data_IF_611579352883
#
_entry.id   IF_611579352883
#
_cell.length_a   1.000
_cell.length_b   1.000
_cell.length_c   1.000
_cell.angle_alpha   90.00
_cell.angle_beta   90.00
_cell.angle_gamma   90.00
#
_symmetry.space_group_name_H-M   'P 1'
#
loop_
_entity.id
_entity.type
_entity.pdbx_description
1 polymer ?
#
# COMPACT_ATOMS: atom_id res chain seq x y z
N UNK A 1 96.92 15.09 -68.71
CA UNK A 1 96.85 13.91 -69.55
C UNK A 1 96.56 12.89 -68.53
N UNK A 2 95.84 11.62 -69.28
CA UNK A 2 95.30 10.34 -68.43
C UNK A 2 94.28 10.54 -67.32
N UNK A 3 92.84 9.97 -67.18
CA UNK A 3 92.13 8.86 -67.45
C UNK A 3 92.48 7.52 -66.85
N UNK A 4 91.56 7.03 -66.03
CA UNK A 4 91.20 6.07 -65.22
C UNK A 4 90.69 5.98 -63.79
N UNK A 5 89.67 5.83 -63.91
CA UNK A 5 88.18 4.71 -63.86
C UNK A 5 88.56 3.56 -62.73
N UNK A 6 88.29 3.94 -61.39
CA UNK A 6 87.57 3.03 -60.62
C UNK A 6 86.40 3.11 -59.48
N UNK A 7 85.41 2.55 -59.84
CA UNK A 7 84.66 1.43 -59.44
C UNK A 7 84.01 1.33 -58.51
N UNK A 8 82.62 1.16 -58.46
CA UNK A 8 81.88 1.81 -57.36
C UNK A 8 81.66 0.37 -56.33
N UNK A 9 81.61 1.00 -54.99
CA UNK A 9 81.08 -0.22 -54.17
C UNK A 9 80.00 0.36 -53.31
N UNK A 10 79.15 -0.23 -53.28
CA UNK A 10 77.71 0.37 -52.48
C UNK A 10 77.70 -0.77 -51.49
N UNK A 11 77.79 0.29 -50.25
CA UNK A 11 77.55 -0.37 -48.48
C UNK A 11 76.39 -0.23 -48.41
N UNK A 12 75.43 -0.74 -47.64
CA UNK A 12 74.49 -1.12 -47.33
C UNK A 12 74.02 -0.05 -46.05
N UNK A 13 73.49 0.55 -46.40
CA UNK A 13 72.88 1.22 -44.88
C UNK A 13 71.93 0.29 -43.86
N UNK A 14 72.38 0.37 -43.17
CA UNK A 14 71.67 -0.06 -42.06
C UNK A 14 70.50 0.97 -41.92
N UNK A 15 69.46 0.30 -42.24
CA UNK A 15 68.32 1.35 -42.02
C UNK A 15 67.19 0.76 -41.07
N UNK A 16 68.21 1.23 -39.26
CA UNK A 16 67.18 1.05 -38.24
C UNK A 16 65.81 0.83 -38.14
N UNK A 17 65.03 -0.04 -38.04
CA UNK A 17 63.53 0.03 -37.97
C UNK A 17 63.10 1.49 -36.85
N UNK A 18 62.79 2.40 -37.30
CA UNK A 18 62.21 3.13 -36.19
C UNK A 18 61.30 2.59 -35.01
N UNK A 19 61.22 2.67 -34.20
CA UNK A 19 60.13 2.02 -32.99
C UNK A 19 59.05 2.91 -33.32
N UNK A 20 58.49 2.65 -34.05
CA UNK A 20 56.84 3.45 -33.49
C UNK A 20 56.48 3.44 -32.25
N UNK A 21 57.01 4.19 -31.27
CA UNK A 21 56.65 4.49 -30.17
C UNK A 21 55.03 4.70 -30.10
N UNK A 22 53.78 3.51 -29.31
CA UNK A 22 53.07 3.74 -29.15
C UNK A 22 52.52 5.04 -28.73
N UNK A 23 51.41 5.53 -30.20
CA UNK A 23 50.67 6.53 -29.50
C UNK A 23 49.83 6.92 -28.41
N UNK A 24 50.18 7.04 -27.63
CA UNK A 24 49.37 6.89 -26.20
C UNK A 24 48.98 8.33 -25.88
N UNK A 25 47.20 8.24 -26.41
CA UNK A 25 46.25 9.54 -26.53
C UNK A 25 46.04 9.85 -25.20
N UNK A 26 46.59 11.53 -25.32
CA UNK A 26 47.02 11.86 -24.08
C UNK A 26 45.69 11.95 -23.25
N UNK A 27 46.02 11.59 -22.05
CA UNK A 27 44.69 11.83 -20.89
C UNK A 27 44.03 13.03 -21.24
N UNK A 28 42.38 13.23 -21.32
CA UNK A 28 41.83 13.68 -21.35
C UNK A 28 40.61 13.98 -20.62
N UNK A 29 40.36 15.45 -19.53
CA UNK A 29 39.78 15.80 -18.64
C UNK A 29 37.79 15.40 -18.93
N UNK A 30 36.80 14.80 -18.25
CA UNK A 30 35.83 14.89 -18.96
C UNK A 30 34.93 16.14 -18.23
N UNK A 31 33.92 16.69 -19.04
CA UNK A 31 33.26 17.63 -18.43
C UNK A 31 32.05 17.32 -17.04
N UNK A 32 31.44 16.44 -17.87
CA UNK A 32 30.90 15.74 -16.64
C UNK A 32 31.25 14.00 -15.99
N UNK A 33 30.74 13.68 -14.95
CA UNK A 33 31.77 12.79 -14.09
C UNK A 33 30.33 11.78 -13.15
N UNK A 34 30.14 10.68 -13.53
CA UNK A 34 28.83 9.60 -12.72
C UNK A 34 29.61 8.63 -11.81
N UNK A 35 29.50 9.14 -10.64
CA UNK A 35 30.65 8.44 -9.12
C UNK A 35 29.30 7.67 -9.12
N UNK A 36 29.66 6.14 -8.79
CA UNK A 36 28.85 5.19 -8.16
C UNK A 36 28.83 5.01 -6.75
N UNK A 37 30.33 5.65 -6.07
CA UNK A 37 30.59 5.70 -4.80
C UNK A 37 30.96 6.61 -3.63
N UNK A 38 31.68 6.85 -2.66
CA UNK A 38 31.65 7.65 -2.17
C UNK A 38 33.14 8.57 -2.41
N UNK A 39 34.12 7.90 -2.68
CA UNK A 39 35.22 8.21 -3.61
C UNK A 39 35.18 8.59 -5.13
N UNK A 40 35.32 9.95 -5.93
CA UNK A 40 36.13 10.03 -7.24
C UNK A 40 37.50 9.62 -6.70
N UNK A 41 37.10 8.63 -8.64
CA UNK A 41 38.09 7.93 -8.69
C UNK A 41 39.11 8.77 -10.43
N UNK A 42 40.45 8.42 -10.80
CA UNK A 42 40.74 9.08 -11.60
C UNK A 42 40.12 8.63 -12.75
N UNK A 43 39.75 7.46 -12.82
CA UNK A 43 38.74 6.79 -14.02
C UNK A 43 37.78 7.51 -14.30
N UNK A 44 36.88 8.05 -13.24
CA UNK A 44 35.63 8.71 -13.39
C UNK A 44 35.74 10.37 -14.02
N UNK A 45 36.83 10.90 -13.46
CA UNK A 45 37.26 12.12 -13.87
C UNK A 45 38.07 12.44 -15.21
N UNK A 46 39.26 11.56 -15.67
CA UNK A 46 39.80 11.92 -17.07
C UNK A 46 39.99 10.11 -17.32
N UNK A 47 39.96 10.39 -18.94
CA UNK A 47 40.14 9.50 -19.98
C UNK A 47 41.30 9.11 -20.17
N UNK A 48 41.80 7.85 -20.16
CA UNK A 48 43.29 7.43 -20.81
C UNK A 48 44.03 7.94 -20.05
N UNK A 49 43.46 7.00 -18.58
CA UNK A 49 44.10 7.27 -17.41
C UNK A 49 45.43 5.91 -16.95
N UNK A 50 45.65 5.09 -17.97
CA UNK A 50 46.63 4.19 -18.15
C UNK A 50 46.88 3.50 -16.98
N UNK A 51 46.17 2.64 -16.60
CA UNK A 51 46.32 1.55 -15.11
C UNK A 51 46.16 2.41 -13.80
N UNK A 52 45.81 3.66 -13.63
CA UNK A 52 45.72 4.30 -12.40
C UNK A 52 44.02 4.99 -11.85
N UNK A 53 43.13 4.31 -12.88
CA UNK A 53 41.90 3.97 -13.07
C UNK A 53 41.41 4.12 -11.24
N UNK A 54 41.31 3.12 -10.82
CA UNK A 54 41.02 3.15 -9.12
C UNK A 54 41.94 3.95 -8.13
N UNK A 55 42.46 5.01 -8.68
CA UNK A 55 43.14 5.66 -7.19
C UNK A 55 42.29 6.99 -6.70
N UNK A 56 41.95 7.15 -6.09
CA UNK A 56 40.88 7.72 -4.90
C UNK A 56 41.48 9.29 -5.23
N UNK A 57 40.78 10.41 -5.52
CA UNK A 57 41.43 12.00 -5.37
C UNK A 57 40.33 12.06 -4.73
N UNK A 58 38.76 12.34 -4.88
CA UNK A 58 38.21 13.23 -3.93
C UNK A 58 36.98 12.25 -3.09
N UNK A 59 36.47 13.46 -2.08
CA UNK A 59 35.17 12.66 -1.64
C UNK A 59 34.16 12.83 -2.68
N UNK A 60 33.21 12.25 -3.12
CA UNK A 60 31.73 12.53 -3.72
C UNK A 60 30.58 13.39 -3.31
N UNK A 61 30.11 14.27 -3.86
CA UNK A 61 28.70 14.66 -3.13
C UNK A 61 27.73 13.56 -2.59
N UNK A 62 26.85 13.89 -1.63
CA UNK A 62 25.64 13.42 -1.25
C UNK A 62 25.25 12.07 -2.75
N UNK A 63 24.32 11.46 -2.21
CA UNK A 63 23.99 10.45 -3.20
C UNK A 63 23.06 11.53 -3.64
N UNK A 64 22.85 11.51 -5.36
CA UNK A 64 21.96 11.76 -6.39
C UNK A 64 21.91 13.56 -6.21
N UNK A 65 23.16 14.27 -5.55
CA UNK A 65 23.66 15.48 -5.83
C UNK A 65 24.90 16.11 -6.93
N UNK A 66 24.49 16.91 -7.29
CA UNK A 66 25.75 17.32 -8.35
C UNK A 66 26.44 18.35 -7.36
N UNK A 67 27.96 18.02 -8.05
CA UNK A 67 28.86 19.07 -7.10
C UNK A 67 30.18 19.49 -8.25
N UNK A 68 30.15 20.87 -7.74
CA UNK A 68 31.29 21.97 -9.27
C UNK A 68 32.84 21.08 -8.59
N UNK A 69 33.60 20.73 -9.68
CA UNK A 69 34.68 20.61 -9.47
C UNK A 69 35.83 21.39 -10.10
N UNK A 70 36.71 22.43 -9.69
CA UNK A 70 37.33 23.24 -10.37
C UNK A 70 38.14 22.21 -11.54
N UNK A 71 38.07 22.52 -12.75
CA UNK A 71 39.22 21.48 -13.58
C UNK A 71 40.69 21.47 -13.18
N UNK A 72 41.38 22.76 -12.63
CA UNK A 72 42.44 22.78 -12.29
C UNK A 72 42.87 22.03 -10.52
N UNK A 73 41.72 21.61 -9.72
CA UNK A 73 41.65 21.25 -8.65
C UNK A 73 42.12 19.31 -9.07
N UNK A 74 41.02 19.14 -10.15
CA UNK A 74 41.00 17.67 -11.05
C UNK A 74 42.51 17.22 -11.41
N UNK A 75 42.79 18.13 -12.29
CA UNK A 75 44.53 17.74 -12.75
C UNK A 75 45.23 18.15 -11.70
N UNK A 76 44.86 18.90 -10.79
CA UNK A 76 46.32 19.00 -10.12
C UNK A 76 46.18 17.67 -9.02
N UNK A 77 44.81 17.08 -8.83
CA UNK A 77 44.94 16.17 -7.74
C UNK A 77 45.49 14.29 -8.79
N UNK A 78 44.55 14.70 -9.51
CA UNK A 78 45.72 13.34 -10.71
C UNK A 78 46.84 13.38 -10.82
N UNK A 79 47.48 14.65 -11.08
CA UNK A 79 48.84 14.60 -11.47
C UNK A 79 49.97 14.46 -9.79
N UNK A 80 48.84 14.15 -8.63
CA UNK A 80 49.79 13.85 -7.36
C UNK A 80 49.22 12.02 -7.19
N UNK A 81 48.66 11.74 -8.32
CA UNK A 81 48.27 10.33 -8.53
C UNK A 81 49.25 10.03 -9.25
N UNK A 82 49.75 10.41 -9.82
CA UNK A 82 50.45 10.06 -10.97
C UNK A 82 50.45 10.47 -12.96
N UNK A 83 48.93 10.78 -12.79
CA UNK A 83 48.68 10.97 -13.87
C UNK A 83 49.34 12.30 -14.59
N UNK A 84 49.83 11.81 -16.01
CA UNK A 84 51.04 13.16 -16.55
C UNK A 84 50.36 13.23 -17.63
N UNK A 85 50.43 14.60 -18.49
CA UNK A 85 49.67 15.52 -19.47
C UNK A 85 48.18 15.46 -19.62
N UNK A 86 47.55 15.65 -18.56
CA UNK A 86 45.88 15.84 -18.67
C UNK A 86 45.54 17.22 -19.11
N UNK A 87 45.12 16.96 -20.49
CA UNK A 87 44.13 18.04 -21.07
C UNK A 87 43.09 18.47 -20.56
N UNK A 88 42.89 19.52 -20.54
CA UNK A 88 41.40 20.55 -19.60
C UNK A 88 40.77 20.42 -21.43
N UNK A 89 40.68 20.24 -22.42
CA UNK A 89 40.04 20.77 -23.77
C UNK A 89 38.98 21.92 -23.34
N UNK A 90 39.15 23.09 -22.96
CA UNK A 90 38.62 23.96 -22.19
C UNK A 90 37.86 24.19 -21.56
N UNK A 91 37.82 22.55 -20.40
CA UNK A 91 36.88 22.64 -19.44
C UNK A 91 37.07 23.79 -18.47
N UNK A 92 36.22 24.04 -17.92
CA UNK A 92 37.10 24.96 -16.62
C UNK A 92 36.16 24.20 -15.46
N UNK A 93 35.39 23.61 -15.10
CA UNK A 93 34.69 23.22 -13.79
C UNK A 93 33.84 21.93 -14.66
N UNK A 94 34.08 20.72 -13.87
CA UNK A 94 33.81 19.58 -14.35
C UNK A 94 32.01 19.38 -13.36
N UNK A 95 31.20 18.82 -13.45
CA UNK A 95 30.20 18.35 -12.66
C UNK A 95 30.23 17.07 -12.34
N UNK A 96 30.06 16.76 -10.87
CA UNK A 96 30.34 15.30 -10.78
C UNK A 96 29.06 15.25 -10.04
N UNK A 97 28.34 14.32 -10.38
CA UNK A 97 27.37 13.56 -10.09
C UNK A 97 27.18 12.55 -9.22
N UNK A 98 26.88 12.13 -8.11
CA UNK A 98 27.24 10.90 -7.29
C UNK A 98 25.41 10.40 -7.57
N UNK A 99 25.72 8.79 -8.48
CA UNK A 99 24.61 8.10 -8.33
C UNK A 99 23.59 7.35 -7.57
N UNK A 100 22.43 7.92 -7.36
CA UNK A 100 21.48 7.14 -6.53
C UNK A 100 20.38 6.30 -7.19
N UNK A 101 19.97 5.91 -6.21
CA UNK A 101 18.74 4.86 -6.18
C UNK A 101 17.84 5.77 -5.21
N UNK A 102 16.93 6.24 -5.53
CA UNK A 102 15.33 6.67 -5.05
C UNK A 102 14.56 5.72 -3.81
N UNK A 103 14.30 5.96 -2.92
CA UNK A 103 13.60 4.87 -1.88
C UNK A 103 12.33 6.00 -2.11
N UNK A 104 10.94 5.38 -2.47
CA UNK A 104 10.39 6.19 -2.58
C UNK A 104 9.18 6.08 -1.45
N UNK A 105 8.30 7.34 -1.18
CA UNK A 105 7.31 6.75 0.13
C UNK A 105 6.38 5.27 0.06
N UNK A 106 5.99 5.30 -1.41
CA UNK A 106 4.97 3.84 -1.56
C UNK A 106 5.83 2.96 -1.38
N UNK A 107 6.85 2.67 -1.58
CA UNK A 107 7.78 1.67 -1.14
C UNK A 107 8.03 1.46 0.79
N UNK A 108 8.01 2.66 1.31
CA UNK A 108 8.46 3.33 2.63
C UNK A 108 6.82 2.50 2.77
N UNK A 109 6.01 2.68 2.53
CA UNK A 109 4.46 2.97 2.93
C UNK A 109 3.80 1.12 3.05
N UNK A 110 4.55 0.36 1.51
CA UNK A 110 4.36 -0.89 1.55
C UNK A 110 5.11 -1.83 2.20
N UNK A 111 6.15 -1.24 2.56
CA UNK A 111 7.00 -2.03 4.13
C UNK A 111 6.29 -1.97 5.35
N UNK A 112 6.17 -0.60 5.39
CA UNK A 112 5.66 -0.15 6.84
C UNK A 112 3.90 -1.40 7.10
N UNK A 113 3.16 -0.87 6.10
CA UNK A 113 1.80 -1.81 5.73
C UNK A 113 2.11 -3.07 6.18
N UNK A 114 3.31 -3.81 5.64
CA UNK A 114 3.33 -5.72 5.49
C UNK A 114 3.41 -5.57 6.79
N UNK A 115 4.18 -5.01 7.97
CA UNK A 115 5.09 -5.03 9.30
C UNK A 115 3.39 -4.86 10.00
N UNK A 116 2.86 -3.49 9.79
CA UNK A 116 2.11 -3.28 10.42
C UNK A 116 0.87 -4.18 10.43
N UNK A 117 0.15 -4.90 9.15
CA UNK A 117 -0.51 -6.34 9.38
C UNK A 117 0.03 -7.24 9.99
N UNK A 118 1.07 -7.43 10.25
CA UNK A 118 2.08 -8.71 11.00
C UNK A 118 1.77 -8.67 12.30
N UNK A 119 2.49 -7.06 13.27
CA UNK A 119 2.07 -6.65 14.36
C UNK A 119 0.36 -6.89 14.74
N UNK A 120 -0.72 -5.86 14.23
CA UNK A 120 -2.08 -6.14 14.72
C UNK A 120 -2.99 -7.96 14.29
N UNK A 121 -2.14 -8.49 13.59
CA UNK A 121 -2.58 -10.04 13.23
C UNK A 121 -3.69 -10.27 12.32
N UNK A 122 -3.92 -8.97 11.47
CA UNK A 122 -4.86 -9.24 9.72
C UNK A 122 -3.88 -8.93 8.77
N UNK A 123 -4.74 -9.23 8.01
CA UNK A 123 -4.11 -8.69 6.32
C UNK A 123 -3.42 -7.67 6.15
N UNK A 124 -2.99 -7.45 4.72
CA UNK A 124 -1.90 -6.19 4.61
C UNK A 124 -3.22 -4.99 4.19
N UNK A 125 -4.05 -5.67 3.09
CA UNK A 125 -5.64 -5.05 2.72
C UNK A 125 -6.08 -4.27 3.85
N UNK A 126 -5.71 -5.19 4.88
CA UNK A 126 -7.01 -4.30 6.32
C UNK A 126 -6.10 -3.07 7.17
N UNK A 127 -4.77 -2.82 6.60
CA UNK A 127 -3.87 -1.78 7.05
C UNK A 127 -3.78 -0.90 5.92
N UNK A 128 -4.18 0.30 6.96
CA UNK A 128 -4.42 1.78 6.30
C UNK A 128 -2.53 2.74 6.79
N UNK A 129 -1.90 3.49 5.88
CA UNK A 129 -0.84 3.52 6.27
C UNK A 129 -0.43 4.89 5.47
N UNK A 130 -0.47 5.80 6.82
CA UNK A 130 -0.25 7.21 6.32
C UNK A 130 1.06 7.62 7.02
N UNK A 131 2.11 8.20 5.99
CA UNK A 131 3.09 8.71 6.78
C UNK A 131 2.78 10.50 7.12
N UNK A 132 4.13 10.52 7.79
CA UNK A 132 4.30 12.39 8.37
C UNK A 132 4.51 13.10 7.40
N UNK A 133 4.25 14.12 7.23
CA UNK A 133 3.70 14.74 5.76
C UNK A 133 5.65 15.66 5.59
N UNK A 134 6.59 15.72 6.81
CA UNK A 134 7.65 15.75 6.85
C UNK A 134 8.70 14.70 5.99
N UNK A 135 7.60 13.16 5.89
CA UNK A 135 8.61 12.67 5.32
C UNK A 135 8.44 12.68 3.74
N UNK A 136 9.81 12.93 3.33
CA UNK A 136 10.36 13.00 1.81
C UNK A 136 11.05 11.18 1.57
N UNK A 137 11.08 11.23 -0.11
CA UNK A 137 12.17 9.99 -0.36
C UNK A 137 13.43 10.08 -0.48
N UNK A 138 14.15 9.18 0.01
CA UNK A 138 15.44 9.22 0.26
C UNK A 138 16.42 8.76 -0.90
N UNK A 139 17.45 9.29 -1.03
CA UNK A 139 18.50 8.95 -1.91
C UNK A 139 19.85 8.05 -1.25
N UNK A 140 19.70 6.78 -1.80
CA UNK A 140 20.67 6.23 -0.98
C UNK A 140 21.47 5.95 -2.06
N UNK A 141 23.09 5.30 -2.07
CA UNK A 141 24.06 5.30 -3.29
C UNK A 141 23.67 4.24 -3.83
N UNK A 142 23.65 4.46 -4.98
CA UNK A 142 23.41 2.98 -6.19
C UNK A 142 24.13 2.09 -6.19
N UNK A 143 25.19 1.87 -5.51
CA UNK A 143 25.89 0.47 -5.11
C UNK A 143 24.96 -0.20 -4.17
N UNK A 144 23.68 0.31 -3.51
CA UNK A 144 22.93 -0.23 -3.01
C UNK A 144 21.89 -0.99 -3.07
N UNK A 145 21.79 -1.84 -3.68
CA UNK A 145 20.52 -2.86 -4.57
C UNK A 145 19.81 -3.72 -3.47
N UNK A 146 19.77 -3.79 -2.15
CA UNK A 146 18.80 -4.55 -1.55
C UNK A 146 17.32 -4.36 -1.44
N UNK A 147 16.47 -5.17 -0.42
CA UNK A 147 15.15 -5.36 -0.71
C UNK A 147 15.45 -4.11 0.66
N UNK A 148 13.98 -3.22 0.85
CA UNK A 148 13.87 -2.56 1.88
C UNK A 148 13.39 -3.31 3.02
N UNK A 149 13.69 -3.72 4.44
CA UNK A 149 13.72 -4.15 5.02
C UNK A 149 13.07 -3.11 6.51
N UNK A 150 12.24 -3.51 7.16
CA UNK A 150 11.67 -3.05 8.75
C UNK A 150 12.73 -3.54 9.76
N UNK A 151 13.66 -3.04 9.69
CA UNK A 151 14.74 -3.31 10.93
C UNK A 151 13.98 -3.47 12.38
N UNK A 152 13.43 -1.94 12.85
CA UNK A 152 12.58 -2.15 14.06
C UNK A 152 11.22 -1.12 13.78
N UNK A 153 10.44 -1.48 14.46
CA UNK A 153 9.03 -0.81 14.45
C UNK A 153 7.90 -1.07 15.43
N UNK A 154 7.87 0.05 15.99
CA UNK A 154 7.03 0.41 17.12
C UNK A 154 6.12 0.78 17.08
N UNK A 155 4.70 0.42 17.23
CA UNK A 155 3.32 0.87 16.73
C UNK A 155 2.38 1.13 18.20
N UNK A 156 1.96 2.16 18.50
CA UNK A 156 0.50 2.21 19.55
C UNK A 156 -0.71 1.71 19.10
N UNK A 157 -0.92 0.65 19.43
CA UNK A 157 -2.39 -0.03 18.94
C UNK A 157 -3.53 0.38 19.24
N UNK A 158 -3.83 1.51 19.88
CA UNK A 158 -4.44 2.40 20.24
C UNK A 158 -4.63 3.77 19.50
N UNK A 159 -3.65 4.12 19.24
CA UNK A 159 -3.43 5.44 18.54
C UNK A 159 -2.97 5.46 16.81
N UNK A 160 -2.57 4.13 16.58
CA UNK A 160 -2.24 3.72 15.03
C UNK A 160 -0.46 4.33 15.06
N UNK A 161 -0.20 5.12 15.78
CA UNK A 161 1.26 5.47 15.73
C UNK A 161 2.33 4.87 15.75
N UNK A 162 2.86 5.34 15.13
CA UNK A 162 4.67 4.19 14.82
C UNK A 162 5.31 4.93 14.40
N UNK A 163 6.75 4.43 15.31
CA UNK A 163 8.18 5.29 15.10
C UNK A 163 8.80 3.65 14.23
N UNK A 164 9.51 3.59 12.98
CA UNK A 164 10.20 2.59 12.38
C UNK A 164 11.45 3.42 12.03
N UNK A 165 11.96 1.91 12.41
CA UNK A 165 13.65 2.25 11.39
C UNK A 165 13.68 1.23 10.15
N UNK A 166 13.88 1.53 8.98
CA UNK A 166 13.76 1.03 7.50
C UNK A 166 15.17 0.94 7.45
N UNK A 167 16.44 0.20 7.25
CA UNK A 167 17.38 -0.51 6.56
C UNK A 167 17.16 -0.98 4.36
N UNK A 168 18.11 -1.10 3.56
CA UNK A 168 18.54 -2.03 2.90
C UNK A 168 19.50 -3.37 3.30
N UNK A 169 18.43 -4.42 2.62
CA UNK A 169 19.22 -5.34 2.83
C UNK A 169 20.69 -5.24 2.33
N UNK A 170 22.20 -6.31 2.66
CA UNK A 170 23.01 -5.52 2.11
C UNK A 170 23.53 -4.16 1.60
N UNK A 171 23.26 -3.43 2.67
CA UNK A 171 23.79 -1.96 2.48
C UNK A 171 25.19 -2.10 3.62
N UNK A 172 26.16 -1.13 3.07
CA UNK A 172 27.62 -1.00 3.46
C UNK A 172 27.18 -0.50 5.14
N UNK A 173 28.48 -1.70 6.18
CA UNK A 173 28.42 -0.87 7.50
C UNK A 173 28.93 0.66 7.68
N UNK A 174 27.60 1.15 8.21
CA UNK A 174 27.71 2.59 7.54
C UNK A 174 26.38 3.24 6.97
N UNK A 175 25.75 2.99 6.22
CA UNK A 175 24.35 3.24 5.81
C UNK A 175 23.32 3.69 6.90
N UNK A 176 23.40 5.03 7.20
CA UNK A 176 22.13 5.06 8.09
C UNK A 176 21.07 4.77 8.07
N UNK A 177 20.21 4.32 9.19
CA UNK A 177 18.52 3.77 8.55
C UNK A 177 18.05 5.01 8.61
N UNK A 178 16.42 4.68 7.66
CA UNK A 178 15.67 5.58 7.57
C UNK A 178 15.18 5.63 8.72
N UNK A 179 14.60 6.54 9.71
CA UNK A 179 13.73 6.33 10.22
C UNK A 179 12.71 7.41 9.71
N UNK A 180 11.17 6.46 10.02
CA UNK A 180 10.33 6.41 9.31
C UNK A 180 8.79 6.82 10.57
N UNK A 181 8.30 7.90 10.88
CA UNK A 181 7.31 8.13 11.46
C UNK A 181 5.73 7.89 10.74
N UNK A 182 4.17 8.05 11.19
CA UNK A 182 2.98 8.01 11.00
C UNK A 182 2.27 7.39 11.58
N UNK A 183 0.85 7.06 10.94
CA UNK A 183 -0.07 6.10 11.57
C UNK A 183 -0.26 5.05 9.86
N UNK A 184 -0.34 4.00 11.35
CA UNK A 184 -0.93 2.74 10.58
C UNK A 184 -2.23 2.24 11.31
N UNK A 185 -2.99 2.29 10.89
CA UNK A 185 -4.48 1.54 11.75
C UNK A 185 -4.97 0.82 11.14
N UNK A 186 -5.56 -0.65 11.86
CA UNK A 186 -6.41 -1.71 11.51
C UNK A 186 -7.88 -0.77 10.97
N UNK A 187 -8.09 -1.02 9.72
CA UNK A 187 -9.52 -1.00 9.23
C UNK A 187 -9.97 -2.36 8.40
N UNK A 188 -11.86 -1.61 8.96
CA UNK A 188 -12.81 -2.78 8.44
C UNK A 188 -13.63 -2.98 7.59
N UNK A 189 -14.01 -3.51 7.05
CA UNK A 189 -15.16 -3.09 6.05
C UNK A 189 -16.35 -2.90 7.15
N UNK A 190 -17.44 -1.46 7.16
CA UNK A 190 -18.39 -1.62 7.56
C UNK A 190 -19.61 -1.32 6.66
N UNK A 191 -20.95 -1.91 7.41
CA UNK A 191 -22.23 -1.16 6.59
C UNK A 191 -22.51 0.06 6.88
N UNK A 192 -22.62 0.94 5.90
CA UNK A 192 -23.22 2.84 5.81
C UNK A 192 -24.30 2.56 5.00
N UNK A 193 -25.04 3.34 5.79
CA UNK A 193 -26.35 3.70 4.95
C UNK A 193 -26.68 4.42 3.96
N UNK A 194 -27.06 4.59 2.59
CA UNK A 194 -26.49 5.43 1.44
C UNK A 194 -28.20 6.41 1.62
N UNK A 195 -29.20 6.47 2.61
CA UNK A 195 -30.00 6.90 2.31
C UNK A 195 -30.71 6.61 4.03
N UNK A 196 -31.61 7.59 4.67
CA UNK A 196 -32.29 7.54 6.04
C UNK A 196 -32.85 6.67 5.50
N UNK A 197 -33.08 5.61 6.66
CA UNK A 197 -34.23 5.02 7.15
C UNK A 197 -35.28 5.29 8.24
N UNK A 198 -36.48 5.05 8.19
CA UNK A 198 -37.58 4.75 9.52
C UNK A 198 -37.27 3.85 10.18
N UNK A 199 -37.82 3.65 11.25
CA UNK A 199 -37.98 2.02 12.47
C UNK A 199 -38.95 1.63 11.32
N UNK A 200 -38.64 0.33 11.07
CA UNK A 200 -39.35 -1.01 10.51
C UNK A 200 -39.12 -1.04 9.20
N UNK A 201 -38.45 -0.05 8.85
CA UNK A 201 -38.04 -0.23 7.43
C UNK A 201 -36.75 -1.11 7.42
N UNK A 202 -37.33 -1.90 5.79
CA UNK A 202 -36.71 -3.30 5.31
C UNK A 202 -35.24 -2.48 4.63
N UNK A 203 -34.04 -3.14 5.47
CA UNK A 203 -32.89 -2.61 4.81
C UNK A 203 -32.21 -3.44 3.24
N UNK A 204 -32.29 -3.06 2.50
CA UNK A 204 -32.63 -3.45 1.13
C UNK A 204 -30.55 -3.47 0.77
N UNK A 205 -30.18 -4.31 -0.37
CA UNK A 205 -29.15 -4.42 -0.69
C UNK A 205 -28.57 -2.67 -1.33
N UNK A 206 -29.23 -2.39 -1.62
CA UNK A 206 -29.03 -0.76 -2.83
C UNK A 206 -29.34 0.41 -1.50
N UNK A 207 -29.31 -0.15 0.07
CA UNK A 207 -29.70 1.52 0.77
C UNK A 207 -27.79 0.57 1.66
N UNK A 208 -27.64 -0.31 1.02
CA UNK A 208 -25.96 -0.22 1.90
C UNK A 208 -24.63 -0.75 0.95
N UNK A 209 -24.02 0.61 1.54
CA UNK A 209 -22.43 1.10 1.32
C UNK A 209 -21.53 0.00 1.91
N UNK A 210 -21.08 -0.59 1.56
CA UNK A 210 -19.38 -0.78 1.99
C UNK A 210 -18.29 0.43 1.93
N UNK A 211 -18.01 0.76 3.20
CA UNK A 211 -17.28 1.95 3.52
C UNK A 211 -16.09 1.30 4.16
N UNK A 212 -14.84 1.95 4.74
CA UNK A 212 -13.87 1.50 5.01
C UNK A 212 -13.57 2.85 6.37
N UNK A 213 -13.82 1.97 7.63
CA UNK A 213 -13.68 2.65 8.75
C UNK A 213 -12.26 2.30 9.64
N UNK A 214 -11.60 2.77 10.98
CA UNK A 214 -10.94 2.44 11.51
C UNK A 214 -11.29 1.20 12.51
N UNK A 215 -10.64 0.67 12.70
CA UNK A 215 -11.36 -0.82 14.07
C UNK A 215 -11.64 -0.12 15.21
N UNK A 216 -10.91 0.69 15.79
CA UNK A 216 -11.76 1.74 16.59
C UNK A 216 -12.80 2.42 16.74
N UNK A 217 -12.71 2.76 15.70
CA UNK A 217 -14.52 3.57 15.17
C UNK A 217 -15.45 2.81 15.13
N UNK A 218 -15.10 1.96 14.48
CA UNK A 218 -16.06 0.41 13.77
C UNK A 218 -16.74 -0.69 15.16
N UNK A 219 -15.92 -0.61 16.03
CA UNK A 219 -16.63 -1.52 17.18
C UNK A 219 -17.53 -2.01 16.91
N UNK A 220 -18.22 -2.90 17.15
CA UNK A 220 -19.62 -3.69 16.47
C UNK A 220 -19.94 -3.44 15.46
N UNK A 221 -19.62 -2.85 14.49
CA UNK A 221 -20.20 -2.50 13.46
C UNK A 221 -20.33 -3.76 12.37
N UNK A 222 -20.80 -4.11 11.86
CA UNK A 222 -21.93 -5.09 10.68
C UNK A 222 -20.99 -5.27 9.85
N UNK A 223 -20.70 -6.18 8.89
CA UNK A 223 -20.48 -6.21 7.65
C UNK A 223 -21.59 -5.94 6.30
N UNK A 224 -21.24 -5.52 5.28
CA UNK A 224 -22.80 -5.54 4.57
C UNK A 224 -23.31 -6.31 4.17
N UNK A 225 -22.25 -7.58 4.30
CA UNK A 225 -23.34 -8.82 3.66
C UNK A 225 -24.23 -9.44 4.92
N UNK A 226 -24.28 -8.81 5.83
CA UNK A 226 -25.16 -9.06 7.37
C UNK A 226 -26.25 -8.38 7.29
N UNK A 227 -26.52 -7.54 6.78
CA UNK A 227 -27.43 -6.71 6.89
C UNK A 227 -28.36 -6.31 5.98
N UNK A 228 -28.16 -6.71 4.87
CA UNK A 228 -29.40 -7.04 3.56
C UNK A 228 -30.27 -7.64 4.13
N UNK A 229 -31.55 -7.46 4.01
CA UNK A 229 -33.00 -8.33 4.56
C UNK A 229 -33.26 -8.31 5.87
N UNK A 230 -32.60 -7.17 6.52
CA UNK A 230 -32.80 -6.80 8.10
C UNK A 230 -34.12 -5.82 8.06
N UNK A 231 -34.90 -5.77 9.40
CA UNK A 231 -35.36 -4.03 9.52
C UNK A 231 -34.43 -3.24 10.81
N UNK A 232 -34.97 -2.15 10.21
CA UNK A 232 -34.43 -0.95 10.93
C UNK A 232 -35.36 -0.69 12.51
N UNK A 233 -34.45 -1.02 13.69
CA UNK A 233 -34.84 -1.51 15.00
C UNK A 233 -35.47 0.68 15.69
N UNK A 234 -34.96 1.72 15.22
CA UNK A 234 -35.05 2.70 14.79
C UNK A 234 -34.92 3.94 14.03
N UNK A 235 -35.12 4.84 13.88
CA UNK A 235 -34.81 5.80 12.73
C UNK A 235 -32.91 6.12 12.33
N UNK A 236 -32.55 5.80 11.45
CA UNK A 236 -31.37 5.41 11.22
C UNK A 236 -30.87 6.57 9.82
N UNK A 237 -29.50 7.29 10.36
CA UNK A 237 -29.16 8.67 9.19
C UNK A 237 -28.88 7.83 8.06
N UNK A 238 -28.09 8.32 7.25
CA UNK A 238 -27.72 8.69 6.00
C UNK A 238 -25.73 8.41 6.38
N UNK A 239 -25.06 7.94 5.65
CA UNK A 239 -23.41 8.19 6.21
C UNK A 239 -23.15 7.26 7.78
N UNK A 240 -24.41 6.52 8.50
CA UNK A 240 -23.72 6.06 9.54
C UNK A 240 -23.84 4.61 9.45
N UNK A 241 -22.30 4.26 10.18
CA UNK A 241 -22.25 2.51 10.39
C UNK A 241 -23.19 1.92 11.21
N UNK A 242 -23.78 0.72 10.73
CA UNK A 242 -24.82 0.06 11.13
C UNK A 242 -24.37 -1.44 12.05
N UNK A 243 -25.03 -1.36 13.38
CA UNK A 243 -24.79 -2.16 14.67
C UNK A 243 -25.77 -3.25 14.61
N UNK A 244 -25.48 -4.32 14.97
CA UNK A 244 -26.54 -5.32 15.49
C UNK A 244 -27.59 -4.74 16.73
N UNK A 245 -27.17 -3.43 17.24
CA UNK A 245 -28.25 -3.27 17.98
C UNK A 245 -29.23 -2.47 17.29
N UNK A 246 -29.03 -1.68 16.47
CA UNK A 246 -29.80 -0.73 14.88
C UNK A 246 -30.84 -1.75 14.15
N UNK A 247 -30.60 -2.92 14.05
CA UNK A 247 -31.08 -3.67 13.64
C UNK A 247 -32.30 -4.78 13.94
N UNK A 248 -33.54 -4.99 13.80
CA UNK A 248 -34.22 -6.48 13.81
C UNK A 248 -34.48 -7.48 12.56
N UNK A 249 -35.28 -8.72 13.17
CA UNK A 249 -36.21 -9.00 12.36
C UNK A 249 -37.43 -8.46 11.67
N UNK A 250 -37.25 -8.36 10.63
CA UNK A 250 -38.40 -7.64 9.44
C UNK A 250 -39.88 -8.32 10.62
N UNK A 251 -40.49 -7.10 10.78
CA UNK A 251 -42.03 -7.90 11.28
C UNK A 251 -42.80 -7.89 9.91
N UNK A 252 -43.26 -9.36 9.66
CA UNK A 252 -44.49 -9.42 8.82
C UNK A 252 -45.41 -9.17 9.16
N UNK A 253 -46.01 -9.21 10.67
CA UNK A 253 -47.13 -8.79 11.37
C UNK A 253 -46.68 -7.99 11.99
N UNK A 254 -47.42 -6.52 11.72
CA UNK A 254 -47.90 -5.41 12.59
C UNK A 254 -48.90 -5.75 13.67
N UNK A 255 -48.79 -5.57 14.92
CA UNK A 255 -50.21 -4.96 16.15
C UNK A 255 -51.38 -4.49 15.85
N UNK A 256 -52.51 -4.92 15.26
CA UNK A 256 -53.37 -4.90 15.22
C UNK A 256 -54.10 -5.28 13.18
N UNK A 257 -52.96 -4.78 12.79
CA UNK A 257 -53.37 -5.22 11.17
C UNK A 257 -54.58 -6.66 11.11
N UNK A 258 -54.81 -6.54 9.73
CA UNK A 258 -55.04 -7.66 9.64
C UNK A 258 -54.55 -8.67 8.64
N UNK A 259 -54.88 -10.03 8.95
CA UNK A 259 -53.85 -11.33 8.69
C UNK A 259 -54.73 -12.21 8.24
N UNK A 260 -54.40 -12.84 6.87
CA UNK A 260 -54.93 -14.13 6.69
C UNK A 260 -54.60 -15.06 7.99
N UNK A 261 -55.57 -15.91 8.44
CA UNK A 261 -55.38 -16.93 9.57
C UNK A 261 -55.53 -18.31 8.27
N UNK A 262 -54.20 -19.11 8.06
CA UNK A 262 -54.63 -20.33 7.67
C UNK A 262 -54.47 -21.34 8.87
N UNK A 263 -55.53 -21.94 8.98
CA UNK A 263 -55.67 -23.57 9.77
C UNK A 263 -55.74 -24.54 8.65
N UNK A 264 -54.61 -25.02 9.28
CA UNK A 264 -53.75 -26.30 8.29
C UNK A 264 -54.42 -27.34 8.77
N UNK A 265 -54.69 -28.64 8.84
CA UNK A 265 -55.11 -29.96 9.56
C UNK A 265 -55.19 -31.00 8.51
N UNK A 266 -54.90 -32.81 8.57
CA UNK A 266 -54.69 -33.87 7.27
C UNK A 266 -55.37 -33.38 6.86
N UNK A 267 -55.32 -33.05 5.43
CA UNK A 267 -55.92 -33.05 4.38
C UNK A 267 -56.96 -31.95 4.07
N UNK A 268 -57.23 -30.68 4.58
CA UNK A 268 -57.93 -29.31 4.81
C UNK A 268 -57.38 -28.22 5.33
N UNK A 269 -57.46 -26.93 4.32
CA UNK A 269 -56.81 -25.66 4.46
C UNK A 269 -58.09 -25.15 4.45
N UNK A 270 -58.28 -24.20 5.59
CA UNK A 270 -59.00 -23.20 6.07
C UNK A 270 -58.26 -21.59 6.06
N UNK A 271 -58.82 -20.69 4.92
CA UNK A 271 -57.99 -19.33 4.92
C UNK A 271 -59.23 -18.45 5.39
N UNK A 272 -59.07 -17.66 6.77
CA UNK A 272 -59.97 -16.62 7.20
C UNK A 272 -59.36 -15.56 7.35
N UNK A 273 -59.73 -14.56 7.52
CA UNK A 273 -59.46 -12.90 8.24
C UNK A 273 -59.63 -12.84 9.39
N UNK A 274 -58.66 -12.50 10.18
CA UNK A 274 -58.24 -12.40 11.69
C UNK A 274 -57.26 -11.06 11.69
N UNK A 275 -57.77 -10.38 13.27
CA UNK A 275 -56.80 -9.37 13.49
C UNK A 275 -55.62 -9.41 14.20
N UNK A 276 -54.60 -9.20 14.57
CA UNK A 276 -53.15 -9.40 14.96
C UNK A 276 -53.29 -8.77 16.32
N UNK A 277 -53.46 -9.48 17.29
CA UNK A 277 -53.17 -8.95 18.76
C UNK A 277 -51.53 -8.44 19.32
N UNK A 278 -50.66 -9.17 18.33
CA UNK A 278 -49.63 -8.89 18.83
C UNK A 278 -48.40 -8.66 17.54
N UNK A 279 -47.49 -8.07 17.14
CA UNK A 279 -46.42 -7.80 16.45
C UNK A 279 -45.66 -9.70 16.60
N UNK A 280 -45.12 -9.71 14.93
CA UNK A 280 -44.09 -11.08 15.01
C UNK A 280 -43.33 -10.78 13.85
N UNK A 281 -42.00 -11.40 13.55
CA UNK A 281 -41.30 -11.47 12.20
C UNK A 281 -41.99 -13.23 12.37
N UNK A 282 -41.46 -13.19 11.03
CA UNK A 282 -41.27 -15.06 10.43
C UNK A 282 -41.15 -16.03 11.43
N UNK A 283 -41.92 -17.00 11.97
CA UNK A 283 -41.54 -17.81 12.95
C UNK A 283 -41.85 -17.40 14.28
N UNK A 284 -42.40 -16.48 14.58
CA UNK A 284 -42.93 -15.95 15.90
C UNK A 284 -44.15 -16.76 16.13
N UNK A 285 -44.82 -17.12 17.21
CA UNK A 285 -45.93 -17.51 17.79
C UNK A 285 -46.67 -16.27 18.24
N UNK A 286 -47.78 -15.75 17.73
CA UNK A 286 -48.42 -14.76 17.79
C UNK A 286 -49.79 -14.87 18.17
N UNK A 287 -50.83 -14.19 18.77
CA UNK A 287 -51.80 -14.00 19.36
C UNK A 287 -52.69 -13.10 18.36
N UNK A 288 -53.64 -14.15 17.58
CA UNK A 288 -54.56 -13.28 16.59
C UNK A 288 -56.16 -13.51 16.64
N UNK A 289 -56.81 -12.47 16.75
CA UNK A 289 -58.58 -12.67 17.24
C UNK A 289 -59.18 -12.59 15.55
N UNK A 290 -60.01 -14.10 15.34
CA UNK A 290 -60.87 -14.42 14.50
C UNK A 290 -62.01 -13.19 14.27
N UNK A 291 -62.19 -12.52 13.34
CA UNK A 291 -63.25 -11.19 12.85
C UNK A 291 -64.98 -11.75 13.17
N UNK A 292 -64.98 -12.78 12.83
CA UNK A 292 -66.50 -13.45 12.37
C UNK A 292 -66.69 -13.91 13.55
N UNK A 293 -65.62 -15.03 14.56
CA UNK A 293 -66.13 -15.20 15.57
C UNK A 293 -65.58 -14.47 17.09
N UNK A 294 -65.00 -13.88 16.61
CA UNK A 294 -64.07 -13.05 18.45
C UNK A 294 -62.94 -13.58 18.99
N UNK A 295 -62.78 -15.30 18.73
CA UNK A 295 -62.35 -16.07 19.14
C UNK A 295 -60.41 -15.72 18.93
N UNK A 296 -60.13 -15.72 20.08
CA UNK A 296 -58.36 -15.99 19.85
C UNK A 296 -58.13 -16.63 19.97
N UNK A 297 -56.47 -16.68 18.98
CA UNK A 297 -56.03 -18.23 18.22
C UNK A 297 -54.37 -17.74 18.44
N UNK A 298 -53.82 -18.66 18.81
CA UNK A 298 -52.37 -18.74 18.94
C UNK A 298 -51.98 -18.97 17.28
N UNK A 299 -50.98 -18.58 16.27
CA UNK A 299 -50.41 -19.07 15.57
C UNK A 299 -49.08 -18.65 14.99
N UNK A 300 -48.44 -19.34 14.36
CA UNK A 300 -47.01 -19.33 13.85
C UNK A 300 -47.00 -17.91 12.69
N UNK A 301 -46.21 -17.41 12.50
CA UNK A 301 -45.61 -16.23 11.33
C UNK A 301 -45.67 -16.42 10.23
N UNK A 302 -46.32 -17.31 9.11
CA UNK A 302 -45.71 -17.84 7.86
C UNK A 302 -44.89 -17.08 6.89
N UNK A 303 -45.85 -15.70 6.35
CA UNK A 303 -45.53 -15.55 5.94
C UNK A 303 -45.43 -13.54 6.01
N UNK A 304 -45.67 -12.87 5.29
CA UNK A 304 -46.53 -11.13 4.98
C UNK A 304 -48.01 -11.15 5.31
N UNK A 305 -48.33 -11.12 6.55
CA UNK A 305 -49.50 -10.55 7.16
C UNK A 305 -50.20 -12.31 6.83
N UNK A 306 -49.52 -13.34 6.82
CA UNK A 306 -49.96 -14.56 7.15
C UNK A 306 -49.78 -15.51 8.38
N UNK A 307 -50.49 -16.05 9.02
CA UNK A 307 -50.72 -16.49 9.71
C UNK A 307 -51.20 -18.16 10.13
N UNK A 308 -50.30 -19.02 10.54
CA UNK A 308 -50.34 -20.46 10.30
C UNK A 308 -50.32 -21.28 11.77
N UNK A 309 -52.29 -22.32 12.14
CA UNK A 309 -52.30 -22.57 13.22
C UNK A 309 -51.98 -24.05 12.77
N UNK A 310 -51.17 -24.71 13.65
CA UNK A 310 -50.75 -26.52 13.66
C UNK A 310 -51.69 -26.88 14.66
N UNK A 311 -52.01 -26.20 15.88
CA UNK A 311 -52.80 -26.81 16.75
C UNK A 311 -54.69 -26.86 16.69
N UNK A 312 -55.41 -28.29 16.66
CA UNK A 312 -56.83 -27.61 16.84
C UNK A 312 -57.43 -27.16 17.83
N UNK A 313 -58.46 -25.73 17.93
CA UNK A 313 -58.71 -25.61 19.25
C UNK A 313 -59.37 -26.91 19.94
N UNK A 314 -58.27 -27.05 21.11
CA UNK A 314 -58.68 -27.91 22.52
C UNK A 314 -60.34 -27.03 22.56
N UNK A 315 -61.20 -27.41 22.67
CA UNK A 315 -62.68 -27.22 22.85
C UNK A 315 -62.48 -27.59 24.50
N UNK A 316 -62.24 -26.58 25.67
CA UNK A 316 -62.35 -26.08 26.91
C UNK A 316 -63.77 -26.78 27.38
N UNK A 317 -64.45 -27.64 27.61
CA UNK A 317 -65.43 -27.98 27.94
C UNK A 317 -65.27 -27.90 29.35
N UNK A 318 -65.94 -26.61 29.63
CA UNK A 318 -66.60 -26.75 31.14
C UNK A 318 -67.62 -26.21 31.63
N UNK A 319 -68.67 -26.98 32.28
CA UNK A 319 -70.20 -27.27 32.53
C UNK A 319 -70.39 -25.79 33.39
#
# INVERSE_FOLDING_TARGET
MTRFACALALLPVLALPALSSPAFAQPTLRAEALVSGEIVTVGDLIDGAHGLEGVALFRAPDPGQTGPLPAAAAIAAARRAGVQGVEANGVREVFVTRASREVSLEQMTGAITARAATDYGCDVEAVETTLDPEMAAVHLDAGVSGALEVARFVVDLKTGRFDALLQVAGAARGTAPIRVTGAAVETVEVATLSRALSRGDIVSAADVRADRRPKAQAQDALRPTEVAGLAAKRALREDQPLRSGDLMRPQHVERGAFVTLIYATSGVSLSLKAKALAAGAAGDLITVQNLQSKRVVNGVVTGPSEVTVTSAPTALARR
#
